data_IF_672603961788
#
_entry.id   IF_672603961788
#
_cell.length_a   1.000
_cell.length_b   1.000
_cell.length_c   1.000
_cell.angle_alpha   90.00
_cell.angle_beta   90.00
_cell.angle_gamma   90.00
#
_symmetry.space_group_name_H-M   'P 1'
#
loop_
_entity.id
_entity.type
_entity.pdbx_description
1 polymer ?
#
# COMPACT_ATOMS: atom_id res chain seq x y z
N UNK A 1 13.73 20.79 10.30
CA UNK A 1 12.78 19.45 9.88
C UNK A 1 13.39 18.15 10.83
N UNK A 2 12.55 17.27 10.96
CA UNK A 2 12.88 16.18 11.62
C UNK A 2 13.64 15.22 10.67
N UNK A 3 14.69 14.90 11.70
CA UNK A 3 15.28 14.33 10.94
C UNK A 3 15.14 12.71 10.63
N UNK A 4 14.63 12.76 9.03
CA UNK A 4 14.08 11.27 8.54
C UNK A 4 15.04 10.31 8.99
N UNK A 5 14.85 9.34 10.27
CA UNK A 5 15.48 8.20 10.39
C UNK A 5 14.87 7.17 9.65
N UNK A 6 16.26 7.24 8.45
CA UNK A 6 15.74 6.35 7.84
C UNK A 6 16.32 4.85 8.61
N UNK A 7 15.42 3.89 8.14
CA UNK A 7 15.69 2.52 8.83
C UNK A 7 16.97 1.99 8.30
N UNK A 8 17.82 1.67 9.28
CA UNK A 8 18.88 0.74 9.41
C UNK A 8 19.11 -0.23 8.58
N UNK A 9 19.76 -0.35 7.51
CA UNK A 9 19.59 -1.76 6.57
C UNK A 9 20.07 -2.73 7.52
N UNK A 10 18.68 -3.69 7.42
CA UNK A 10 19.49 -5.00 8.54
C UNK A 10 19.20 -5.91 7.62
N UNK A 11 20.60 -6.44 7.11
CA UNK A 11 21.38 -7.31 6.70
C UNK A 11 21.27 -7.08 4.95
N UNK A 12 21.36 -7.98 3.87
CA UNK A 12 21.89 -7.57 2.58
C UNK A 12 21.58 -6.71 1.85
N UNK A 13 21.62 -5.81 1.49
CA UNK A 13 20.75 -4.90 0.38
C UNK A 13 20.81 -5.39 -1.00
N UNK A 14 19.17 -5.96 -1.52
CA UNK A 14 18.87 -6.40 -2.86
C UNK A 14 18.32 -4.96 -3.61
N UNK A 15 18.44 -3.96 -3.33
CA UNK A 15 17.34 -2.87 -4.04
C UNK A 15 18.32 -1.70 -3.65
N UNK A 16 18.47 -1.31 -5.07
CA UNK A 16 19.12 0.52 -5.47
C UNK A 16 18.30 1.10 -5.34
N UNK A 17 17.95 2.40 -4.44
CA UNK A 17 16.38 3.52 -4.60
C UNK A 17 17.11 4.51 -5.45
N UNK A 18 18.45 4.56 -6.04
CA UNK A 18 18.82 5.49 -6.82
C UNK A 18 18.90 5.21 -8.34
N UNK A 19 18.71 4.02 -8.43
CA UNK A 19 18.82 3.26 -10.03
C UNK A 19 17.36 2.97 -10.21
N UNK A 20 16.50 2.79 -9.50
CA UNK A 20 15.14 2.90 -9.16
C UNK A 20 14.35 4.11 -9.50
N UNK A 21 14.77 5.32 -8.70
CA UNK A 21 14.61 6.45 -8.85
C UNK A 21 14.85 7.01 -10.25
N UNK A 22 16.11 7.20 -10.97
CA UNK A 22 16.45 7.53 -12.29
C UNK A 22 15.33 7.07 -13.12
N UNK A 23 15.68 5.85 -13.26
CA UNK A 23 14.77 5.17 -14.29
C UNK A 23 12.96 5.66 -14.39
N UNK A 24 12.83 5.40 -12.99
CA UNK A 24 11.16 5.42 -12.59
C UNK A 24 10.67 7.15 -12.98
N UNK A 25 11.76 8.19 -13.01
CA UNK A 25 11.15 9.49 -13.42
C UNK A 25 11.49 9.46 -14.64
N UNK A 26 12.60 8.80 -14.96
CA UNK A 26 12.92 9.19 -16.55
C UNK A 26 11.46 8.50 -17.30
N UNK A 27 11.08 7.19 -17.08
CA UNK A 27 9.88 6.60 -17.53
C UNK A 27 8.57 7.54 -17.47
N UNK A 28 8.12 8.51 -16.42
CA UNK A 28 6.72 9.22 -16.40
C UNK A 28 7.65 10.61 -16.78
N UNK A 29 8.28 11.26 -17.29
CA UNK A 29 9.12 12.60 -18.24
C UNK A 29 8.67 11.89 -19.21
N UNK A 30 9.32 10.88 -19.62
CA UNK A 30 9.00 10.37 -21.16
C UNK A 30 7.00 10.04 -21.64
N UNK A 31 6.72 9.56 -20.60
CA UNK A 31 5.07 9.29 -20.99
C UNK A 31 4.71 10.99 -20.87
N UNK A 32 4.99 11.54 -20.10
CA UNK A 32 4.23 13.24 -20.38
C UNK A 32 4.52 13.71 -21.53
N UNK A 33 5.70 13.43 -22.12
CA UNK A 33 6.03 14.09 -23.51
C UNK A 33 5.41 13.16 -24.99
N UNK A 34 4.42 12.31 -24.69
CA UNK A 34 3.77 11.90 -25.40
C UNK A 34 2.23 12.68 -25.51
N UNK A 35 2.09 13.37 -24.14
CA UNK A 35 0.54 14.21 -24.44
C UNK A 35 1.32 15.52 -24.19
N UNK A 36 0.83 16.26 -25.21
CA UNK A 36 1.48 17.43 -25.40
C UNK A 36 1.30 18.65 -24.31
N UNK A 37 -0.07 18.28 -23.59
CA UNK A 37 -0.22 19.30 -22.49
C UNK A 37 -0.53 19.06 -20.83
N UNK A 38 -0.91 17.78 -20.58
CA UNK A 38 -1.25 17.25 -19.50
C UNK A 38 -0.98 15.55 -19.71
N UNK A 39 -0.94 14.81 -18.37
CA UNK A 39 -0.96 14.00 -17.82
C UNK A 39 -1.82 13.29 -16.80
N UNK A 40 -2.41 13.21 -16.46
CA UNK A 40 -3.04 11.93 -15.14
C UNK A 40 -2.40 10.87 -15.09
N UNK A 41 -1.70 10.97 -13.57
CA UNK A 41 -1.14 9.57 -13.10
C UNK A 41 -1.45 8.96 -12.09
N UNK A 42 -1.96 8.09 -12.16
CA UNK A 42 -2.52 7.64 -11.27
C UNK A 42 -2.01 6.64 -10.37
N UNK A 43 -1.51 7.53 -9.16
CA UNK A 43 -0.85 6.36 -8.02
C UNK A 43 -1.03 4.97 -8.12
N UNK A 44 -0.77 4.00 -7.71
CA UNK A 44 -0.79 2.46 -7.22
C UNK A 44 0.29 2.65 -6.15
N UNK A 45 -0.91 2.09 -5.27
CA UNK A 45 0.06 1.10 -3.75
C UNK A 45 0.29 2.41 -3.16
N UNK A 46 0.83 2.76 -1.91
CA UNK A 46 1.63 3.89 -0.79
C UNK A 46 2.38 4.53 -1.67
N UNK A 47 2.08 5.99 -1.13
CA UNK A 47 2.97 7.04 -1.61
C UNK A 47 4.23 6.78 -0.62
N UNK A 48 3.63 7.21 1.04
CA UNK A 48 4.76 7.25 1.94
C UNK A 48 4.28 5.95 2.52
N UNK A 49 5.35 5.35 3.25
CA UNK A 49 5.85 4.58 4.33
C UNK A 49 5.15 2.80 3.97
N UNK A 50 6.06 2.43 2.29
CA UNK A 50 5.65 1.24 1.95
C UNK A 50 5.98 0.45 2.37
N UNK A 51 5.78 0.05 3.36
CA UNK A 51 6.90 -1.08 4.28
C UNK A 51 6.57 -2.78 3.50
N UNK A 52 5.42 -2.78 2.95
CA UNK A 52 5.55 -4.14 1.71
C UNK A 52 6.44 -4.15 1.12
N UNK A 53 6.65 -2.64 0.43
CA UNK A 53 7.86 -2.45 -0.44
C UNK A 53 9.06 -3.06 0.10
N UNK A 54 9.32 -2.66 0.99
CA UNK A 54 10.76 -2.06 2.01
C UNK A 54 11.04 -3.37 2.37
N UNK A 55 10.04 -5.06 2.85
CA UNK A 55 9.87 -6.17 3.18
C UNK A 55 10.48 -6.97 2.70
N UNK A 56 9.95 -6.67 0.42
CA UNK A 56 9.98 -7.38 -0.47
C UNK A 56 11.41 -7.13 -0.92
N UNK A 57 12.15 -6.09 -0.74
CA UNK A 57 12.84 -4.98 -1.24
C UNK A 57 14.27 -5.12 -0.47
N UNK A 58 15.12 -5.66 0.19
CA UNK A 58 15.51 -4.96 1.26
C UNK A 58 16.88 -3.85 0.59
N UNK A 59 16.69 -3.12 1.20
CA UNK A 59 17.22 -1.44 0.41
C UNK A 59 16.67 -0.75 0.29
N UNK A 60 15.05 -0.88 -0.23
CA UNK A 60 14.06 -0.10 -0.59
C UNK A 60 13.44 0.74 0.44
N UNK A 61 13.64 2.33 0.10
CA UNK A 61 13.61 2.97 1.34
C UNK A 61 11.77 3.02 1.22
N UNK A 62 11.00 2.89 2.35
CA UNK A 62 9.43 3.03 2.36
C UNK A 62 9.07 4.73 1.53
N UNK A 63 9.52 5.22 1.89
CA UNK A 63 9.44 6.91 1.44
C UNK A 63 9.95 7.31 -0.20
N UNK A 64 10.62 6.34 -0.92
CA UNK A 64 11.11 6.94 -2.35
C UNK A 64 10.51 7.47 -3.29
N UNK A 65 8.89 6.91 -3.34
CA UNK A 65 7.95 7.75 -3.88
C UNK A 65 7.54 9.36 -3.52
N UNK A 66 7.71 9.13 -2.58
CA UNK A 66 7.51 10.69 -2.14
C UNK A 66 8.85 11.51 -2.43
N UNK A 67 10.22 10.80 -2.28
CA UNK A 67 11.13 11.32 -2.88
C UNK A 67 11.10 11.25 -4.51
N UNK A 68 10.90 10.67 -4.55
CA UNK A 68 10.13 10.84 -6.44
C UNK A 68 9.41 12.45 -7.47
N UNK A 69 8.88 12.29 -6.02
CA UNK A 69 6.93 13.55 -6.17
C UNK A 69 8.09 14.71 -5.78
N UNK A 70 9.02 15.01 -4.66
CA UNK A 70 10.07 15.72 -4.51
C UNK A 70 10.95 16.13 -5.49
N UNK A 71 11.44 15.62 -6.07
CA UNK A 71 12.41 15.73 -7.05
C UNK A 71 11.61 16.37 -8.79
N UNK A 72 10.25 16.40 -8.76
CA UNK A 72 9.64 17.07 -9.42
C UNK A 72 7.93 18.09 -9.21
N UNK A 73 8.23 18.42 -7.99
CA UNK A 73 6.90 19.18 -7.04
C UNK A 73 6.84 20.26 -7.66
N UNK A 74 7.84 20.81 -8.78
CA UNK A 74 7.29 21.97 -9.43
C UNK A 74 6.19 21.78 -10.43
N UNK A 75 6.22 20.13 -11.47
CA UNK A 75 5.25 19.49 -12.48
C UNK A 75 4.28 19.40 -12.03
N UNK A 76 4.23 19.00 -10.47
CA UNK A 76 3.06 18.34 -10.28
C UNK A 76 2.09 19.38 -9.51
N UNK A 77 0.60 18.52 -9.81
CA UNK A 77 -0.62 18.57 -8.97
C UNK A 77 -1.03 17.72 -8.15
N UNK A 78 -1.33 17.68 -7.36
CA UNK A 78 -1.37 16.23 -6.55
C UNK A 78 -3.33 16.28 -6.04
N UNK A 79 -4.07 15.20 -6.19
CA UNK A 79 -5.41 15.28 -5.91
C UNK A 79 -5.18 13.90 -5.26
N UNK A 80 -5.88 14.29 -3.94
CA UNK A 80 -6.53 12.94 -2.72
C UNK A 80 -8.04 12.48 -2.68
N UNK A 81 -7.78 11.40 -3.24
CA UNK A 81 -9.75 10.95 -3.18
C UNK A 81 -9.79 10.14 -2.37
N UNK A 82 -10.64 10.09 -1.80
CA UNK A 82 -11.41 9.43 -0.94
C UNK A 82 -12.63 8.84 -0.86
N UNK A 83 -13.23 7.83 -0.59
CA UNK A 83 -14.72 7.06 -0.73
C UNK A 83 -15.63 7.34 -0.21
N UNK A 84 -16.40 8.20 -0.25
CA UNK A 84 -17.86 8.75 0.98
C UNK A 84 -18.20 7.32 1.90
N UNK A 85 -18.26 6.31 1.03
CA UNK A 85 -18.64 5.31 2.06
C UNK A 85 -17.41 4.25 3.08
N UNK A 86 -16.34 4.62 2.96
CA UNK A 86 -15.45 4.66 3.87
C UNK A 86 -15.31 5.65 4.59
N UNK A 87 -15.77 6.79 4.66
CA UNK A 87 -15.91 7.67 5.86
C UNK A 87 -17.06 7.10 6.52
N UNK A 88 -18.29 7.12 6.23
CA UNK A 88 -19.40 6.35 6.77
C UNK A 88 -19.41 5.46 7.62
N UNK A 89 -18.53 4.35 6.83
CA UNK A 89 -18.58 2.91 7.91
C UNK A 89 -17.07 2.82 8.75
N UNK A 90 -16.33 4.26 8.83
CA UNK A 90 -15.71 4.54 9.75
C UNK A 90 -14.27 3.48 9.03
N UNK A 91 -14.20 3.08 8.05
CA UNK A 91 -12.88 1.95 7.30
C UNK A 91 -12.26 2.17 8.02
N UNK A 92 -11.21 1.59 8.59
CA UNK A 92 -9.97 1.24 9.23
C UNK A 92 -8.78 0.99 8.04
N UNK A 93 -7.45 1.22 8.15
CA UNK A 93 -6.49 1.61 7.27
C UNK A 93 -5.58 0.51 8.18
N UNK A 94 -5.77 -0.84 8.00
CA UNK A 94 -5.48 -1.93 8.84
C UNK A 94 -3.33 -1.63 9.69
N UNK A 95 -2.87 -0.88 8.18
CA UNK A 95 -1.39 -0.68 8.82
C UNK A 95 -1.03 0.39 10.06
N UNK A 96 -1.82 1.23 10.12
CA UNK A 96 -1.74 2.06 11.15
C UNK A 96 -3.29 2.12 12.16
N UNK A 97 -4.03 1.45 12.00
CA UNK A 97 -4.97 1.30 13.12
C UNK A 97 -6.21 2.64 13.08
N UNK A 98 -5.89 3.69 11.96
CA UNK A 98 -6.79 4.86 11.85
C UNK A 98 -7.28 4.90 10.90
N UNK A 99 -9.06 5.20 10.88
CA UNK A 99 -9.50 5.68 9.90
C UNK A 99 -9.22 6.28 8.41
N UNK A 100 -9.75 5.51 7.17
CA UNK A 100 -9.40 6.55 6.45
C UNK A 100 -9.59 8.10 5.87
N UNK A 101 -10.78 8.84 6.64
CA UNK A 101 -10.71 10.19 6.69
C UNK A 101 -9.63 10.61 7.71
N UNK A 102 -9.28 9.90 8.76
CA UNK A 102 -7.73 10.46 9.78
C UNK A 102 -6.68 10.13 8.87
N UNK A 103 -6.81 9.17 7.70
CA UNK A 103 -5.31 9.03 7.19
C UNK A 103 -5.10 10.01 6.09
N UNK A 104 -6.52 10.53 5.83
CA UNK A 104 -6.41 11.74 4.64
C UNK A 104 -5.87 12.80 5.28
N UNK A 105 -6.62 13.38 6.81
CA UNK A 105 -5.95 14.07 6.90
C UNK A 105 -4.03 14.31 7.74
N UNK A 106 -3.53 13.17 7.49
CA UNK A 106 -2.46 12.65 8.01
C UNK A 106 -1.87 13.12 6.47
N UNK A 107 -2.38 12.32 5.48
CA UNK A 107 -1.66 12.24 4.34
C UNK A 107 -1.38 13.99 3.74
N UNK A 108 -2.13 14.77 4.18
CA UNK A 108 -2.21 16.39 3.93
C UNK A 108 -1.04 16.96 4.81
N UNK A 109 -0.86 17.07 6.03
CA UNK A 109 -0.35 16.88 6.86
C UNK A 109 1.38 16.36 6.47
N UNK A 110 1.74 15.04 5.79
CA UNK A 110 3.00 14.25 5.79
C UNK A 110 3.34 15.39 4.56
N UNK A 111 2.44 14.97 3.21
CA UNK A 111 2.71 16.25 1.87
C UNK A 111 3.75 17.07 2.44
N UNK A 112 2.75 18.25 2.96
CA UNK A 112 2.97 19.81 3.43
C UNK A 112 4.64 19.43 4.44
N UNK A 113 4.68 18.24 4.75
CA UNK A 113 6.20 18.47 5.54
C UNK A 113 7.27 17.77 4.58
N UNK A 114 6.82 17.23 3.87
CA UNK A 114 7.59 17.28 2.48
C UNK A 114 7.98 18.61 1.71
N UNK A 115 7.30 19.49 1.99
CA UNK A 115 7.20 20.66 0.96
C UNK A 115 6.51 20.56 -0.47
N UNK A 116 5.54 19.60 -0.32
CA UNK A 116 4.40 19.59 -1.71
C UNK A 116 2.79 19.49 -0.80
N UNK A 117 2.49 20.77 -1.55
CA UNK A 117 0.54 21.08 -1.07
C UNK A 117 0.09 19.94 -1.95
N UNK A 118 -1.08 19.88 -1.68
CA UNK A 118 -2.41 18.96 -2.02
C UNK A 118 -3.25 19.86 -2.45
N UNK A 119 -3.29 19.90 -3.75
CA UNK A 119 -4.28 20.96 -4.43
C UNK A 119 -5.79 20.93 -4.65
N UNK A 120 -6.46 19.68 -4.36
CA UNK A 120 -7.93 19.19 -4.32
C UNK A 120 -7.72 17.97 -3.15
N UNK A 121 -8.44 17.89 -2.80
CA UNK A 121 -9.59 16.61 -2.15
C UNK A 121 -10.38 16.14 -3.11
N UNK A 122 -10.98 15.05 -3.48
CA UNK A 122 -11.83 14.40 -3.80
C UNK A 122 -13.10 13.12 -2.89
N UNK A 123 -13.58 13.74 -2.99
CA UNK A 123 -14.63 12.38 -1.96
C UNK A 123 -15.55 12.04 -2.72
N UNK A 124 -15.41 10.65 -3.33
CA UNK A 124 -15.52 9.80 -4.66
C UNK A 124 -16.90 9.04 -4.10
N UNK A 125 -18.33 8.67 -4.99
CA UNK A 125 -18.96 8.51 -4.39
C UNK A 125 -19.82 9.03 -3.88
N UNK A 126 -19.90 10.66 -3.99
CA UNK A 126 -20.72 11.53 -2.81
C UNK A 126 -22.20 11.49 -3.16
N UNK A 127 -23.06 11.00 -2.14
CA UNK A 127 -24.23 11.53 -2.38
C UNK A 127 -25.07 11.74 -0.85
N UNK A 128 -24.23 13.19 -0.41
CA UNK A 128 -24.48 13.81 0.65
C UNK A 128 -25.00 13.30 1.87
N UNK A 129 -24.06 12.13 2.10
CA UNK A 129 -23.76 11.39 3.26
C UNK A 129 -23.76 12.17 4.34
N UNK A 130 -23.96 11.75 6.06
CA UNK A 130 -23.84 12.95 6.75
C UNK A 130 -22.44 12.61 7.24
N UNK A 131 -21.61 11.85 7.57
CA UNK A 131 -20.39 12.01 8.02
C UNK A 131 -19.28 12.58 6.72
N UNK A 132 -19.46 12.30 5.50
CA UNK A 132 -18.81 12.45 4.53
C UNK A 132 -19.17 14.18 4.03
N UNK A 133 -20.26 14.80 4.00
CA UNK A 133 -20.34 16.29 4.14
C UNK A 133 -19.65 16.85 5.80
N UNK A 134 -20.10 16.07 6.89
CA UNK A 134 -19.12 16.69 7.75
C UNK A 134 -17.67 16.40 7.55
N UNK A 135 -16.99 15.67 6.96
CA UNK A 135 -15.70 15.89 6.68
C UNK A 135 -15.24 16.87 5.33
N UNK A 136 -16.55 17.26 4.72
CA UNK A 136 -16.13 18.00 3.61
C UNK A 136 -16.22 19.17 3.94
N UNK A 137 -17.01 20.17 5.11
CA UNK A 137 -16.82 21.02 5.86
C UNK A 137 -15.77 21.33 6.46
N UNK A 138 -15.45 19.95 7.39
CA UNK A 138 -13.96 20.78 8.08
C UNK A 138 -12.93 20.46 7.44
N UNK A 139 -12.90 20.06 6.16
CA UNK A 139 -11.83 20.51 5.09
C UNK A 139 -11.67 21.89 4.50
N UNK A 140 -12.57 22.43 3.99
CA UNK A 140 -13.04 23.61 3.42
C UNK A 140 -12.87 24.86 4.82
N UNK A 141 -13.18 24.34 5.73
CA UNK A 141 -12.70 25.38 6.95
C UNK A 141 -11.28 25.57 7.25
N UNK A 142 -10.49 24.46 7.07
CA UNK A 142 -9.05 24.18 6.91
C UNK A 142 -8.50 24.73 5.35
N UNK A 143 -9.19 25.34 4.89
CA UNK A 143 -8.83 26.02 3.87
C UNK A 143 -8.40 25.01 2.17
N UNK A 144 -8.99 23.67 2.73
CA UNK A 144 -8.21 22.71 1.45
C UNK A 144 -9.44 22.71 0.65
N UNK A 145 -9.57 22.42 -0.84
CA UNK A 145 -10.18 22.72 -2.33
C UNK A 145 -10.70 21.21 -1.92
N UNK A 146 -12.21 21.33 -1.93
CA UNK A 146 -12.97 19.62 -1.53
C UNK A 146 -13.48 19.76 -3.01
N UNK A 147 -13.64 18.80 -3.70
CA UNK A 147 -14.39 18.12 -4.96
C UNK A 147 -15.49 17.14 -4.48
N UNK A 148 -16.31 16.98 -5.19
CA UNK A 148 -17.26 15.82 -5.17
C UNK A 148 -17.62 15.32 -6.47
N UNK A 149 -17.37 13.37 -6.14
CA UNK A 149 -17.63 12.93 -7.29
C UNK A 149 -18.88 11.48 -7.27
N UNK A 150 -20.03 11.95 -8.16
CA UNK A 150 -20.55 10.83 -8.16
C UNK A 150 -20.07 9.95 -8.29
N UNK A 151 -21.13 8.62 -8.47
CA UNK A 151 -20.96 7.18 -8.60
C UNK A 151 -21.41 7.24 -10.63
N UNK A 152 -20.78 7.34 -11.49
CA UNK A 152 -20.63 7.27 -12.98
C UNK A 152 -21.47 6.26 -13.73
N UNK A 153 -22.74 7.24 -13.83
CA UNK A 153 -24.02 6.94 -14.40
C UNK A 153 -23.39 5.72 -15.84
N UNK A 154 -23.33 4.17 -16.40
CA UNK A 154 -23.35 3.34 -17.30
C UNK A 154 -22.38 2.06 -16.56
N UNK A 155 -21.53 2.87 -15.98
CA UNK A 155 -20.32 1.79 -15.10
C UNK A 155 -20.88 0.30 -15.17
N UNK A 156 -20.18 -0.59 -15.55
CA UNK A 156 -19.02 -0.52 -16.46
C UNK A 156 -19.58 -1.18 -17.80
N UNK A 157 -20.69 -0.84 -18.47
CA UNK A 157 -21.47 -1.32 -19.31
C UNK A 157 -21.57 -0.94 -20.50
N UNK A 158 -22.00 0.53 -20.01
CA UNK A 158 -22.47 1.46 -21.44
C UNK A 158 -21.38 2.81 -21.47
N UNK A 159 -20.56 2.37 -22.35
CA UNK A 159 -19.40 3.40 -22.39
C UNK A 159 -19.85 4.56 -23.40
N UNK A 160 -20.68 4.75 -23.78
CA UNK A 160 -21.66 5.94 -24.00
C UNK A 160 -22.24 6.72 -23.06
N UNK A 161 -22.50 6.62 -22.30
CA UNK A 161 -23.27 7.21 -21.43
C UNK A 161 -22.15 7.38 -20.07
N UNK A 162 -21.27 6.62 -20.06
CA UNK A 162 -20.08 6.99 -19.06
C UNK A 162 -19.29 7.78 -19.45
N UNK A 163 -19.24 8.05 -20.95
CA UNK A 163 -18.33 9.31 -21.43
C UNK A 163 -19.45 10.42 -22.31
N UNK A 164 -19.96 10.75 -21.32
CA UNK A 164 -21.28 11.78 -21.63
C UNK A 164 -21.52 12.98 -20.50
N UNK A 165 -22.10 13.95 -20.66
CA UNK A 165 -22.21 14.80 -19.77
C UNK A 165 -23.17 14.38 -18.25
N UNK A 166 -23.72 12.97 -18.87
CA UNK A 166 -24.79 12.91 -17.38
C UNK A 166 -23.83 11.47 -16.88
N UNK A 167 -22.90 11.26 -17.43
CA UNK A 167 -21.50 10.45 -16.87
C UNK A 167 -20.74 11.12 -16.42
N UNK A 168 -19.14 11.20 -17.08
CA UNK A 168 -18.22 11.65 -16.10
C UNK A 168 -18.33 13.55 -16.37
N UNK A 169 -19.31 13.60 -17.30
CA UNK A 169 -19.44 15.69 -17.42
C UNK A 169 -20.57 15.83 -16.08
N UNK A 170 -21.28 14.78 -15.26
CA UNK A 170 -21.80 15.00 -14.01
C UNK A 170 -21.06 15.41 -13.02
N UNK A 171 -19.86 15.14 -13.10
CA UNK A 171 -18.66 15.15 -11.95
C UNK A 171 -18.19 16.73 -11.88
N UNK A 172 -17.78 17.28 -11.06
CA UNK A 172 -17.00 18.69 -10.89
C UNK A 172 -15.73 18.24 -11.34
N UNK A 173 -15.50 19.44 -12.37
CA UNK A 173 -14.11 19.28 -13.11
C UNK A 173 -13.07 19.87 -11.77
N UNK A 174 -11.65 19.40 -11.76
CA UNK A 174 -10.88 19.46 -11.15
C UNK A 174 -9.77 20.73 -11.51
N UNK A 175 -9.98 22.16 -10.93
CA UNK A 175 -8.95 22.95 -11.97
C UNK A 175 -7.64 22.43 -11.30
N UNK A 176 -6.67 21.84 -12.63
CA UNK A 176 -5.16 21.66 -12.33
C UNK A 176 -4.03 22.65 -12.99
N UNK A 177 -3.58 23.15 -13.09
CA UNK A 177 -2.35 23.77 -13.67
C UNK A 177 -0.82 23.72 -13.98
N UNK A 178 -0.64 22.79 -13.52
CA UNK A 178 0.34 21.50 -13.71
C UNK A 178 0.32 20.80 -14.86
N UNK A 179 1.72 20.40 -15.74
CA UNK A 179 1.42 19.12 -16.55
C UNK A 179 1.49 18.20 -16.22
N UNK A 180 1.94 17.12 -15.08
CA UNK A 180 1.62 16.50 -14.52
C UNK A 180 0.29 16.22 -13.27
N UNK A 181 -0.43 15.52 -12.90
CA UNK A 181 -1.82 15.62 -12.07
C UNK A 181 -1.43 14.16 -11.40
N UNK A 182 -0.96 13.85 -10.22
CA UNK A 182 -1.18 12.68 -9.42
C UNK A 182 -2.20 12.41 -8.75
N UNK A 183 -2.77 11.88 -9.32
CA UNK A 183 -4.06 10.96 -8.33
C UNK A 183 -3.46 9.51 -7.46
N UNK A 184 -3.70 10.00 -6.03
CA UNK A 184 -3.98 9.09 -4.69
C UNK A 184 -5.12 9.10 -3.80
N UNK A 185 -4.80 7.85 -3.18
CA UNK A 185 -5.97 7.79 -1.92
C UNK A 185 -5.16 6.78 -1.06
N UNK A 186 -5.93 6.79 0.03
CA UNK A 186 -5.76 5.81 1.39
C UNK A 186 -6.32 4.53 0.71
N UNK A 187 -6.47 3.73 -0.27
CA UNK A 187 -6.33 2.26 -0.73
C UNK A 187 -7.58 2.44 -1.84
N UNK A 188 -6.99 0.97 -2.41
CA UNK A 188 -8.22 0.30 -3.25
C UNK A 188 -9.77 0.84 -3.15
N UNK A 189 -10.28 1.23 -4.30
CA UNK A 189 -11.65 1.87 -4.44
C UNK A 189 -12.10 2.98 -3.72
N UNK A 190 -10.87 3.82 -3.54
CA UNK A 190 -10.72 4.99 -3.30
C UNK A 190 -11.35 5.96 -4.32
N UNK A 191 -11.39 5.50 -5.96
CA UNK A 191 -12.23 6.60 -6.92
C UNK A 191 -11.55 7.08 -7.74
N UNK A 192 -9.55 6.85 -7.67
CA UNK A 192 -8.56 7.63 -8.30
C UNK A 192 -8.80 7.24 -9.57
N UNK A 193 -9.12 6.06 -10.47
CA UNK A 193 -9.24 6.05 -12.07
C UNK A 193 -10.68 6.60 -12.55
N UNK A 194 -11.78 6.71 -11.42
CA UNK A 194 -12.56 7.43 -12.09
C UNK A 194 -12.50 8.73 -11.96
N UNK A 195 -11.58 9.09 -11.18
CA UNK A 195 -11.48 11.02 -10.80
C UNK A 195 -10.22 11.01 -11.68
N UNK A 196 -9.07 10.12 -12.71
CA UNK A 196 -8.47 11.13 -13.42
C UNK A 196 -9.42 10.77 -15.17
N UNK A 197 -10.34 10.00 -15.28
CA UNK A 197 -10.95 9.72 -16.42
C UNK A 197 -12.04 10.80 -16.59
N UNK A 198 -12.28 11.11 -15.48
CA UNK A 198 -14.11 12.28 -15.56
C UNK A 198 -13.04 13.62 -15.68
N UNK A 199 -11.68 13.39 -15.19
CA UNK A 199 -11.11 14.93 -15.41
C UNK A 199 -10.26 14.75 -17.07
N UNK A 200 -10.04 13.97 -17.29
CA UNK A 200 -10.01 13.78 -18.41
C UNK A 200 -10.96 14.17 -19.82
N UNK A 201 -11.81 13.32 -19.41
CA UNK A 201 -13.19 14.41 -20.13
C UNK A 201 -13.46 15.65 -19.90
N UNK A 202 -13.21 16.30 -18.64
CA UNK A 202 -13.56 17.78 -19.18
C UNK A 202 -12.23 18.36 -19.70
N UNK A 203 -10.68 18.11 -19.65
CA UNK A 203 -9.76 18.33 -20.06
C UNK A 203 -10.41 18.36 -21.79
N UNK A 204 -10.64 17.23 -22.33
CA UNK A 204 -10.83 17.29 -23.69
C UNK A 204 -11.89 18.12 -24.21
N UNK A 205 -12.85 18.15 -23.09
CA UNK A 205 -13.78 19.40 -23.85
C UNK A 205 -13.68 20.68 -23.61
N UNK A 206 -12.56 20.68 -22.83
CA UNK A 206 -11.96 21.98 -22.84
C UNK A 206 -10.98 22.66 -23.96
N UNK A 207 -10.49 21.41 -25.00
CA UNK A 207 -10.09 21.39 -25.68
C UNK A 207 -8.43 21.33 -25.48
N UNK A 208 -8.35 20.65 -24.45
CA UNK A 208 -6.76 20.27 -23.56
C UNK A 208 -6.54 18.95 -23.87
N UNK A 209 -5.34 18.60 -24.30
CA UNK A 209 -4.91 17.36 -24.78
C UNK A 209 -4.02 16.74 -24.00
N UNK A 210 -4.86 15.66 -22.87
CA UNK A 210 -4.29 15.03 -21.70
C UNK A 210 -4.41 13.91 -21.95
N UNK A 211 -3.47 13.02 -21.15
CA UNK A 211 -3.37 11.49 -21.18
C UNK A 211 -3.10 10.85 -19.49
N UNK A 212 -3.66 9.68 -19.92
CA UNK A 212 -3.65 8.98 -18.65
C UNK A 212 -2.65 8.15 -18.19
N UNK A 213 -1.75 7.95 -17.44
CA UNK A 213 -0.91 6.64 -16.75
C UNK A 213 -0.99 6.11 -15.65
N UNK A 214 -0.88 4.41 -15.52
CA UNK A 214 -0.70 4.31 -13.69
C UNK A 214 0.45 3.92 -13.43
N UNK A 215 0.97 4.50 -12.15
CA UNK A 215 2.11 4.17 -11.80
C UNK A 215 2.09 3.01 -10.95
N UNK A 216 2.58 2.45 -11.22
CA UNK A 216 2.75 0.90 -10.36
C UNK A 216 4.30 0.56 -9.21
N UNK A 217 4.39 -0.01 -8.28
CA UNK A 217 6.13 -1.10 -8.23
C UNK A 217 5.34 -2.08 -8.02
N UNK A 218 4.23 -2.61 -8.37
CA UNK A 218 3.83 -4.26 -8.23
C UNK A 218 2.80 -4.22 -9.08
N UNK A 219 2.64 -5.25 -9.75
CA UNK A 219 3.99 -6.54 -9.50
C UNK A 219 5.20 -6.10 -10.14
N UNK A 220 6.24 -6.79 -10.90
CA UNK A 220 6.81 -6.20 -11.78
C UNK A 220 6.84 -6.74 -12.35
N UNK A 221 6.18 -6.36 -13.47
CA UNK A 221 6.17 -6.73 -15.12
C UNK A 221 7.19 -7.81 -15.74
N UNK A 222 8.23 -7.48 -15.62
CA UNK A 222 9.20 -8.15 -16.48
C UNK A 222 10.05 -9.27 -15.71
N UNK A 223 9.49 -9.58 -14.27
CA UNK A 223 10.33 -10.62 -13.88
C UNK A 223 8.97 -12.13 -13.88
N UNK A 224 9.26 -13.14 -13.79
CA UNK A 224 8.80 -14.25 -14.44
C UNK A 224 7.56 -14.76 -13.22
N UNK A 225 6.36 -15.25 -14.02
CA UNK A 225 4.96 -15.40 -12.80
C UNK A 225 5.56 -15.94 -11.98
N UNK A 226 6.29 -16.72 -11.43
CA UNK A 226 6.54 -17.78 -10.19
C UNK A 226 7.66 -16.80 -9.57
N UNK A 227 7.90 -15.46 -9.68
CA UNK A 227 8.90 -14.73 -8.84
C UNK A 227 8.10 -14.65 -7.29
N UNK A 228 8.97 -15.09 -6.56
CA UNK A 228 8.66 -14.69 -5.29
C UNK A 228 8.19 -13.34 -4.60
N UNK A 229 8.76 -12.37 -5.34
CA UNK A 229 8.29 -11.05 -5.08
C UNK A 229 7.14 -10.61 -5.38
N UNK A 230 6.43 -11.05 -6.71
CA UNK A 230 5.05 -10.61 -7.12
C UNK A 230 4.13 -11.58 -6.75
N UNK A 231 4.60 -13.04 -6.03
CA UNK A 231 3.79 -13.52 -4.86
C UNK A 231 3.10 -13.26 -3.64
N UNK A 232 4.32 -12.74 -3.21
CA UNK A 232 4.49 -11.83 -1.85
C UNK A 232 3.48 -11.05 -1.91
N UNK A 233 3.08 -9.93 -3.33
CA UNK A 233 2.59 -9.24 -3.36
C UNK A 233 1.05 -9.60 -3.69
N UNK A 234 0.43 -10.89 -4.40
CA UNK A 234 -0.52 -11.58 -3.82
C UNK A 234 -1.22 -11.85 -2.38
N UNK A 235 0.15 -12.43 -1.68
CA UNK A 235 -0.16 -12.35 -0.60
C UNK A 235 -0.26 -11.44 0.12
N UNK A 236 -0.29 -10.00 -0.28
CA UNK A 236 -0.56 -8.94 0.46
C UNK A 236 -2.03 -8.35 0.24
N UNK A 237 -2.42 -8.76 -0.98
CA UNK A 237 -3.73 -8.22 -1.29
C UNK A 237 -4.65 -9.68 -1.54
N UNK A 238 -4.47 -10.68 -0.63
CA UNK A 238 -5.42 -12.17 -0.83
C UNK A 238 -6.77 -11.44 -0.62
N UNK A 239 -7.13 -10.46 0.23
CA UNK A 239 -8.60 -10.06 0.52
C UNK A 239 -9.36 -9.48 -0.64
N UNK A 240 -8.14 -8.76 -1.34
CA UNK A 240 -8.77 -8.41 -2.95
C UNK A 240 -8.91 -9.08 -3.81
N UNK A 241 -8.02 -10.46 -3.32
CA UNK A 241 -8.59 -11.53 -4.48
C UNK A 241 -7.44 -11.01 -5.84
N UNK A 242 -6.63 -10.35 -5.76
CA UNK A 242 -5.62 -9.51 -6.59
C UNK A 242 -4.55 -11.07 -7.30
N UNK A 243 -4.84 -11.33 -8.69
CA UNK A 243 -3.74 -12.75 -9.11
C UNK A 243 -3.31 -12.06 -9.53
N UNK A 244 -1.59 -12.23 -9.91
CA UNK A 244 -0.40 -12.05 -10.82
C UNK A 244 -0.77 -12.96 -12.03
N UNK A 245 -1.08 -12.64 -13.10
CA UNK A 245 -1.31 -13.29 -14.49
C UNK A 245 -0.43 -13.20 -15.82
N UNK A 246 -0.12 -13.86 -16.49
CA UNK A 246 0.14 -13.14 -17.66
C UNK A 246 -0.83 -11.97 -18.66
N UNK A 247 0.00 -11.22 -18.89
CA UNK A 247 -0.46 -9.80 -19.82
C UNK A 247 -0.83 -10.61 -20.73
N UNK A 248 -1.90 -11.39 -21.94
CA UNK A 248 -2.32 -11.87 -22.87
C UNK A 248 -2.33 -10.68 -23.81
N UNK A 249 -2.60 -9.52 -23.91
CA UNK A 249 -2.57 -8.45 -24.25
C UNK A 249 -1.38 -8.19 -24.73
N UNK A 250 -0.68 -7.79 -24.01
CA UNK A 250 0.96 -7.46 -23.96
C UNK A 250 1.71 -8.40 -24.86
N UNK A 251 0.99 -9.32 -24.55
CA UNK A 251 1.85 -11.06 -25.81
C UNK A 251 1.32 -10.90 -26.49
N UNK A 252 0.29 -11.08 -26.99
CA UNK A 252 -0.47 -10.42 -28.43
C UNK A 252 0.12 -8.96 -29.22
N UNK A 253 -0.14 -8.37 -27.89
CA UNK A 253 1.10 -7.18 -29.36
C UNK A 253 2.36 -7.02 -29.65
N UNK A 254 3.08 -7.50 -28.86
CA UNK A 254 4.37 -7.21 -29.08
C UNK A 254 5.27 -8.52 -28.65
N UNK A 255 4.96 -10.27 -28.86
CA UNK A 255 5.14 -11.32 -28.48
C UNK A 255 6.17 -11.09 -27.15
N UNK A 256 5.73 -10.61 -26.06
CA UNK A 256 6.89 -10.59 -25.00
C UNK A 256 5.75 -10.71 -24.10
N UNK A 257 6.35 -11.55 -22.74
CA UNK A 257 5.86 -12.49 -21.78
C UNK A 257 6.03 -10.94 -20.64
N UNK A 258 4.91 -10.89 -20.26
CA UNK A 258 4.80 -9.45 -19.07
C UNK A 258 3.69 -10.35 -17.62
N UNK A 259 3.85 -9.95 -16.80
CA UNK A 259 2.83 -10.07 -15.79
C UNK A 259 1.82 -8.59 -15.53
N UNK A 260 0.86 -9.16 -15.66
CA UNK A 260 -0.03 -7.78 -14.41
C UNK A 260 -0.97 -8.61 -13.38
N UNK A 261 -2.00 -7.65 -13.13
CA UNK A 261 -2.87 -8.28 -12.02
C UNK A 261 -4.37 -8.75 -13.00
N UNK A 262 -4.92 -10.20 -12.81
CA UNK A 262 -6.41 -10.42 -12.91
C UNK A 262 -6.98 -9.06 -13.29
N UNK A 263 -7.58 -8.16 -12.83
CA UNK A 263 -7.82 -6.87 -12.43
C UNK A 263 -7.79 -6.21 -13.29
N UNK A 264 -6.63 -5.48 -13.49
CA UNK A 264 -6.25 -4.90 -14.66
C UNK A 264 -6.20 -5.20 -16.24
N UNK A 265 -6.07 -6.51 -16.39
CA UNK A 265 -5.93 -7.19 -17.57
C UNK A 265 -7.69 -7.58 -17.43
N UNK A 266 -8.35 -7.62 -17.06
CA UNK A 266 -9.88 -7.82 -17.32
C UNK A 266 -10.46 -6.16 -17.45
N UNK A 267 -10.20 -5.56 -16.84
CA UNK A 267 -10.40 -4.04 -17.16
C UNK A 267 -10.17 -3.07 -18.33
N UNK A 268 -9.11 -3.67 -18.85
CA UNK A 268 -7.95 -3.25 -19.88
C UNK A 268 -9.48 -2.81 -20.80
N UNK A 269 -10.08 -3.68 -21.80
CA UNK A 269 -10.76 -3.47 -23.03
C UNK A 269 -11.58 -2.33 -22.68
N UNK A 270 -12.08 -2.33 -21.48
CA UNK A 270 -13.19 -1.35 -20.99
C UNK A 270 -12.53 -0.02 -21.05
N UNK A 271 -11.52 0.28 -20.44
CA UNK A 271 -10.57 1.32 -19.92
C UNK A 271 -9.67 1.48 -21.28
N UNK A 272 -9.60 0.89 -22.56
CA UNK A 272 -9.09 1.44 -23.87
C UNK A 272 -10.64 2.13 -24.69
N UNK A 273 -11.66 1.15 -24.28
CA UNK A 273 -12.92 2.12 -24.95
C UNK A 273 -12.87 3.74 -24.59
N UNK A 274 -13.04 3.08 -23.19
CA UNK A 274 -12.91 4.99 -22.70
C UNK A 274 -12.19 5.81 -23.06
N UNK A 275 -11.03 5.93 -22.83
CA UNK A 275 -9.66 6.41 -23.03
C UNK A 275 -10.14 6.77 -24.89
N UNK A 276 -10.38 5.71 -25.50
CA UNK A 276 -10.66 6.31 -27.09
C UNK A 276 -11.92 7.07 -27.54
N UNK A 277 -13.12 7.04 -26.25
CA UNK A 277 -14.17 7.80 -26.79
C UNK A 277 -13.95 9.04 -26.36
N UNK A 278 -12.91 9.67 -24.68
CA UNK A 278 -12.62 10.70 -24.39
C UNK A 278 -12.08 11.13 -25.93
N UNK A 279 -10.65 10.74 -25.98
CA UNK A 279 -10.08 11.50 -27.19
C UNK A 279 -10.36 11.51 -28.67
N UNK A 280 -11.37 10.61 -29.15
CA UNK A 280 -11.77 10.46 -30.11
C UNK A 280 -10.95 9.97 -31.12
N UNK A 281 -9.65 9.40 -30.71
CA UNK A 281 -8.42 9.33 -31.34
C UNK A 281 -8.28 7.38 -31.07
N UNK A 282 -7.53 6.51 -31.69
CA UNK A 282 -7.26 5.33 -31.13
C UNK A 282 -6.21 4.97 -30.05
N UNK A 283 -6.81 4.57 -29.06
CA UNK A 283 -5.86 4.30 -27.81
C UNK A 283 -3.82 3.72 -28.32
N UNK A 284 -3.45 4.69 -27.82
CA UNK A 284 -1.89 4.35 -28.06
C UNK A 284 -1.45 3.21 -26.87
N UNK A 285 -2.47 2.86 -26.11
CA UNK A 285 -1.79 1.76 -25.43
C UNK A 285 -2.35 0.11 -26.24
N UNK A 286 -1.96 -0.70 -25.95
CA UNK A 286 -2.67 -1.75 -26.57
C UNK A 286 -2.28 -3.32 -25.36
N UNK A 287 -2.06 -2.81 -24.38
CA UNK A 287 -2.11 -3.71 -22.93
C UNK A 287 -2.11 -2.57 -21.82
N UNK A 288 -2.18 -3.14 -20.47
CA UNK A 288 -2.31 -2.94 -19.20
C UNK A 288 -0.77 -2.58 -18.76
N UNK A 289 -0.54 -3.19 -19.22
CA UNK A 289 1.72 -3.21 -18.79
C UNK A 289 2.07 -1.63 -19.75
N UNK A 290 1.30 -1.27 -21.20
CA UNK A 290 1.69 -0.37 -21.79
C UNK A 290 1.36 0.77 -20.65
N UNK A 291 0.06 0.66 -20.36
CA UNK A 291 -0.67 1.78 -19.51
C UNK A 291 0.06 2.11 -18.23
N UNK A 292 0.77 1.31 -17.23
CA UNK A 292 2.04 1.11 -16.57
C UNK A 292 2.93 2.16 -16.50
N UNK A 293 3.53 2.89 -15.65
CA UNK A 293 4.82 3.12 -15.81
C UNK A 293 5.12 2.70 -14.23
N UNK A 294 6.15 1.39 -14.29
CA UNK A 294 6.78 0.47 -13.65
C UNK A 294 8.26 0.55 -14.15
N UNK A 295 9.24 0.70 -13.18
CA UNK A 295 10.49 0.65 -13.31
C UNK A 295 11.16 -0.03 -12.01
N UNK A 296 10.21 -0.88 -11.34
CA UNK A 296 10.73 -1.06 -10.04
C UNK A 296 11.96 -2.25 -10.10
N UNK A 297 11.85 -3.06 -11.37
CA UNK A 297 13.46 -4.24 -11.95
C UNK A 297 14.72 -3.27 -11.84
N UNK A 298 14.87 -2.09 -12.42
CA UNK A 298 15.93 -1.37 -12.54
C UNK A 298 16.85 -1.29 -10.74
N UNK A 299 16.02 -1.15 -10.02
CA UNK A 299 16.52 -1.09 -8.82
C UNK A 299 17.13 -3.03 -7.98
N UNK A 300 16.53 -3.70 -8.49
CA UNK A 300 16.88 -4.94 -8.28
C UNK A 300 18.64 -4.88 -8.67
N UNK A 301 19.50 -5.36 -7.62
CA UNK A 301 20.96 -5.33 -7.33
C UNK A 301 21.27 -6.77 -7.03
N UNK A 302 20.69 -7.25 -5.92
CA UNK A 302 20.53 -8.96 -5.79
C UNK A 302 19.61 -9.75 -5.49
N UNK A 303 18.62 -10.80 -6.35
CA UNK A 303 17.78 -11.45 -7.29
C UNK A 303 17.28 -11.99 -5.65
N UNK A 304 18.86 -12.67 -5.37
CA UNK A 304 18.25 -14.09 -4.26
C UNK A 304 17.90 -13.39 -2.91
N UNK A 305 18.58 -12.00 -2.48
CA UNK A 305 18.46 -11.13 -1.49
C UNK A 305 16.80 -11.31 -1.09
N UNK A 306 16.24 -10.57 -2.43
CA UNK A 306 14.64 -10.13 -2.76
C UNK A 306 13.79 -11.69 -3.05
N UNK A 307 14.12 -12.48 -3.11
CA UNK A 307 13.48 -13.75 -3.35
C UNK A 307 13.53 -14.36 -1.85
N UNK A 308 14.88 -14.43 -0.81
CA UNK A 308 14.61 -15.08 0.50
C UNK A 308 13.88 -13.84 1.39
N UNK A 309 13.48 -12.22 0.90
CA UNK A 309 12.99 -11.73 1.79
C UNK A 309 11.45 -11.58 1.77
N UNK A 310 10.99 -12.40 0.28
CA UNK A 310 9.69 -12.37 -0.34
C UNK A 310 9.09 -13.37 0.01
N UNK A 311 9.88 -14.66 0.11
CA UNK A 311 9.67 -15.99 0.77
C UNK A 311 8.76 -15.50 2.70
N UNK A 312 9.97 -14.86 3.39
CA UNK A 312 9.51 -14.53 4.65
C UNK A 312 8.45 -13.38 4.32
N UNK A 313 7.84 -12.45 3.68
CA UNK A 313 7.29 -11.73 4.04
C UNK A 313 5.91 -12.33 3.80
N UNK A 314 5.95 -13.63 2.32
CA UNK A 314 4.50 -14.53 2.17
C UNK A 314 3.99 -15.00 3.76
N UNK A 315 4.93 -15.83 4.56
CA UNK A 315 5.11 -16.11 5.38
C UNK A 315 4.40 -15.33 6.88
N UNK A 316 4.87 -14.36 7.23
CA UNK A 316 4.69 -13.11 7.71
C UNK A 316 3.17 -12.73 7.33
N UNK A 317 2.63 -13.14 6.01
CA UNK A 317 1.04 -12.43 5.38
C UNK A 317 0.07 -13.85 5.72
N UNK A 318 0.50 -15.25 6.20
CA UNK A 318 -0.14 -15.90 6.23
C UNK A 318 -0.65 -16.04 7.97
N UNK A 319 0.36 -15.53 8.29
CA UNK A 319 -0.15 -15.29 10.14
C UNK A 319 -0.66 -14.11 10.06
N UNK A 320 -0.15 -12.77 9.50
CA UNK A 320 -1.58 -12.03 9.88
C UNK A 320 -2.99 -12.59 9.38
N UNK A 321 -3.11 -12.96 8.11
CA UNK A 321 -4.66 -13.53 7.68
C UNK A 321 -5.18 -14.63 8.49
N UNK A 322 -4.48 -15.07 9.45
CA UNK A 322 -5.10 -16.54 9.97
C UNK A 322 -5.22 -15.31 11.70
N UNK A 323 -4.35 -14.85 12.08
CA UNK A 323 -4.52 -13.52 13.04
C UNK A 323 -5.84 -12.80 12.83
N UNK A 324 -5.95 -12.29 11.70
CA UNK A 324 -7.10 -11.52 10.93
C UNK A 324 -9.00 -11.82 11.19
N UNK A 325 -8.37 -13.66 10.72
CA UNK A 325 -9.96 -14.56 10.57
C UNK A 325 -9.97 -14.71 12.28
N UNK A 326 -8.96 -15.22 13.51
CA UNK A 326 -9.59 -14.86 14.83
C UNK A 326 -10.24 -14.13 15.24
N UNK A 327 -10.21 -12.73 14.85
CA UNK A 327 -10.68 -11.81 15.29
C UNK A 327 -11.67 -11.27 14.72
N UNK A 328 -12.08 -11.96 13.95
CA UNK A 328 -13.50 -11.54 12.89
C UNK A 328 -13.20 -11.11 11.89
N UNK A 329 -12.21 -10.47 11.59
CA UNK A 329 -11.68 -8.96 10.38
C UNK A 329 -11.55 -9.75 8.93
N UNK A 330 -11.39 -11.02 8.98
CA UNK A 330 -11.29 -11.45 7.29
C UNK A 330 -12.37 -12.87 7.66
N UNK A 331 -12.25 -13.39 6.20
CA UNK A 331 -13.48 -14.72 5.93
C UNK A 331 -12.35 -15.79 6.12
N UNK A 332 -12.58 -17.25 6.47
CA UNK A 332 -11.81 -17.94 6.11
C UNK A 332 -11.12 -18.56 4.90
N UNK A 333 -12.13 -18.33 3.74
CA UNK A 333 -11.46 -18.06 2.41
C UNK A 333 -10.25 -17.25 2.13
N UNK A 334 -9.83 -16.10 2.81
CA UNK A 334 -9.03 -15.53 2.82
C UNK A 334 -7.75 -16.35 3.48
N UNK A 335 -7.91 -17.00 4.16
CA UNK A 335 -6.93 -18.19 5.36
C UNK A 335 -6.57 -19.22 4.16
N UNK A 336 -7.64 -19.54 3.54
CA UNK A 336 -6.97 -20.95 2.68
C UNK A 336 -6.59 -20.57 1.45
N UNK A 337 -6.89 -19.17 0.95
CA UNK A 337 -5.51 -18.75 0.12
C UNK A 337 -4.43 -18.12 0.16
N UNK A 338 -4.14 -17.99 1.79
CA UNK A 338 -3.08 -17.55 2.27
C UNK A 338 -2.01 -18.90 2.58
N UNK A 339 -2.33 -20.00 2.51
CA UNK A 339 -2.27 -21.73 2.72
C UNK A 339 -1.79 -21.62 0.83
N UNK A 340 -2.57 -21.49 0.10
CA UNK A 340 -2.62 -22.14 -1.35
C UNK A 340 -1.14 -21.13 -1.80
N UNK A 341 -1.37 -19.63 -1.31
CA UNK A 341 0.22 -18.94 -1.93
C UNK A 341 1.85 -19.34 -1.42
N UNK A 342 1.31 -20.11 0.03
CA UNK A 342 2.67 -20.38 0.89
C UNK A 342 2.83 -21.65 0.11
N UNK A 343 1.72 -22.77 -0.19
CA UNK A 343 2.59 -24.23 -1.20
C UNK A 343 2.80 -23.57 -2.39
N UNK A 344 2.06 -22.41 -3.38
CA UNK A 344 3.25 -21.78 -4.62
C UNK A 344 4.56 -22.08 -4.48
N UNK A 345 5.11 -21.65 -3.16
CA UNK A 345 6.26 -21.43 -3.36
C UNK A 345 7.31 -22.13 -2.46
N UNK A 346 6.35 -23.10 -2.05
CA UNK A 346 7.03 -24.30 -1.01
C UNK A 346 7.69 -23.82 0.59
N UNK A 347 6.58 -22.84 1.28
CA UNK A 347 7.29 -22.33 2.39
C UNK A 347 6.66 -22.89 3.40
N UNK A 348 6.71 -23.07 4.79
CA UNK A 348 7.13 -23.40 5.78
C UNK A 348 6.66 -22.26 6.63
N UNK A 349 6.04 -22.39 7.74
CA UNK A 349 5.70 -21.32 9.14
C UNK A 349 7.28 -21.53 9.84
N UNK A 350 7.65 -22.79 9.60
CA UNK A 350 9.32 -22.69 10.08
C UNK A 350 10.52 -22.60 9.63
N UNK A 351 10.23 -22.09 8.47
CA UNK A 351 11.18 -21.21 7.76
C UNK A 351 11.34 -19.89 8.18
N UNK A 352 10.52 -19.60 8.95
CA UNK A 352 10.79 -17.84 9.48
C UNK A 352 11.37 -18.09 10.99
N UNK A 353 12.40 -17.87 10.94
CA UNK A 353 13.32 -17.97 12.08
C UNK A 353 13.41 -17.43 13.40
N UNK A 354 11.77 -16.47 13.81
CA UNK A 354 11.71 -16.72 14.83
C UNK A 354 10.35 -17.72 15.20
N UNK A 355 9.84 -18.28 14.61
CA UNK A 355 8.23 -19.36 14.74
C UNK A 355 9.11 -20.32 15.94
N UNK A 356 9.89 -21.15 15.78
CA UNK A 356 10.46 -21.91 16.52
C UNK A 356 10.69 -21.46 18.46
N UNK A 357 11.87 -20.45 18.12
CA UNK A 357 11.91 -19.95 19.86
C UNK A 357 10.82 -19.29 20.41
N UNK A 358 9.71 -18.88 19.38
CA UNK A 358 8.66 -18.15 20.11
C UNK A 358 8.03 -19.28 20.64
N UNK A 359 7.55 -20.43 19.80
CA UNK A 359 6.93 -21.86 20.31
C UNK A 359 7.94 -22.37 21.66
N UNK A 360 8.83 -22.44 21.60
CA UNK A 360 9.62 -22.58 22.83
C UNK A 360 9.53 -21.96 24.07
N UNK A 361 9.22 -20.73 23.71
CA UNK A 361 9.12 -19.85 24.92
C UNK A 361 7.93 -19.90 25.71
N UNK A 362 6.97 -19.82 25.08
CA UNK A 362 5.54 -20.65 25.09
C UNK A 362 5.38 -21.81 26.01
N UNK A 363 6.56 -22.98 25.38
CA UNK A 363 6.09 -24.12 26.36
C UNK A 363 7.45 -24.04 27.66
N UNK A 364 8.23 -23.24 27.79
CA UNK A 364 9.01 -23.02 28.79
C UNK A 364 7.83 -22.58 29.70
N UNK A 365 7.18 -21.32 29.63
CA UNK A 365 6.07 -20.65 29.96
C UNK A 365 4.85 -21.56 30.48
N UNK A 366 4.88 -22.49 29.89
CA UNK A 366 3.76 -23.50 30.59
C UNK A 366 4.63 -24.22 31.99
N UNK A 367 6.13 -24.81 31.58
CA UNK A 367 6.36 -25.67 32.09
C UNK A 367 6.99 -25.14 33.68
N UNK A 368 7.29 -23.79 33.46
CA UNK A 368 7.54 -23.13 34.67
C UNK A 368 6.02 -22.13 35.41
N UNK A 369 5.23 -22.86 34.86
CA UNK A 369 3.68 -22.38 35.63
C UNK A 369 3.74 -20.35 35.68
N UNK A 370 4.62 -20.04 34.42
CA UNK A 370 4.39 -18.96 34.22
C UNK A 370 2.96 -18.39 33.08
N UNK A 371 2.25 -17.76 33.00
CA UNK A 371 1.04 -17.15 32.20
C UNK A 371 0.04 -16.69 32.65
N UNK A 372 -1.27 -16.60 32.15
CA UNK A 372 -2.30 -15.94 32.52
C UNK A 372 -3.01 -17.07 32.54
N UNK A 373 -4.31 -16.94 33.39
CA UNK A 373 -5.13 -18.07 33.47
C UNK A 373 -5.24 -19.17 32.54
N UNK A 374 -4.37 -20.16 32.57
CA UNK A 374 -4.10 -21.12 31.87
C UNK A 374 -3.30 -20.44 30.58
N UNK A 375 -3.45 -19.71 29.92
CA UNK A 375 -2.96 -19.12 28.51
C UNK A 375 -1.27 -18.85 28.50
N UNK A 376 -0.58 -19.58 27.68
CA UNK A 376 0.64 -19.75 27.72
C UNK A 376 1.19 -18.84 26.11
N UNK A 377 1.93 -18.00 26.44
CA UNK A 377 2.19 -17.16 24.96
C UNK A 377 4.10 -17.18 25.27
N UNK A 378 4.44 -17.18 24.08
CA UNK A 378 5.91 -16.91 23.68
C UNK A 378 5.81 -15.89 22.40
N UNK A 379 6.80 -14.89 22.59
CA UNK A 379 7.50 -14.04 21.12
C UNK A 379 9.03 -14.27 21.17
N UNK A 380 9.22 -13.88 19.65
CA UNK A 380 10.43 -13.75 19.21
C UNK A 380 10.95 -12.70 18.43
N UNK A 381 11.93 -12.16 18.19
CA UNK A 381 12.51 -11.11 17.69
C UNK A 381 13.87 -11.56 16.89
N UNK A 382 14.09 -11.20 16.04
CA UNK A 382 15.38 -11.08 15.28
C UNK A 382 16.25 -9.82 15.18
N UNK A 383 17.17 -9.78 15.79
CA UNK A 383 17.82 -8.29 15.70
C UNK A 383 19.30 -8.47 14.54
N UNK A 384 19.40 -7.42 14.22
CA UNK A 384 20.04 -7.20 13.06
C UNK A 384 21.39 -7.57 12.79
N UNK A 385 22.23 -8.07 14.08
CA UNK A 385 23.32 -8.77 14.01
C UNK A 385 23.03 -10.86 14.16
N UNK A 386 21.96 -10.65 14.02
CA UNK A 386 21.40 -11.86 13.50
C UNK A 386 20.41 -12.84 15.43
N UNK A 387 21.28 -11.87 15.87
CA UNK A 387 20.43 -12.53 17.90
C UNK A 387 19.41 -12.83 18.07
N UNK A 388 18.90 -13.71 18.16
CA UNK A 388 17.24 -13.87 18.62
C UNK A 388 17.05 -13.56 20.18
N UNK A 389 15.78 -12.89 20.63
CA UNK A 389 15.28 -12.60 21.50
C UNK A 389 14.17 -13.00 21.76
N UNK A 390 13.61 -13.59 22.97
CA UNK A 390 12.30 -14.07 23.46
C UNK A 390 11.70 -13.51 24.43
N UNK A 391 10.07 -13.71 24.17
CA UNK A 391 9.54 -13.15 25.37
C UNK A 391 8.65 -14.31 25.85
N UNK A 392 8.45 -14.33 26.89
CA UNK A 392 7.38 -15.20 27.68
C UNK A 392 5.37 -14.29 28.41
N UNK A 393 4.70 -14.61 28.19
CA UNK A 393 3.71 -13.82 29.13
C UNK A 393 3.62 -14.26 30.29
N UNK A 394 2.61 -13.48 31.53
CA UNK A 394 2.96 -13.69 32.96
C UNK A 394 1.36 -13.24 33.33
N UNK A 395 0.94 -13.29 34.25
CA UNK A 395 -0.10 -12.55 35.05
C UNK A 395 -0.46 -10.75 34.86
N UNK A 396 1.07 -10.18 34.22
CA UNK A 396 0.86 -8.87 34.30
C UNK A 396 1.43 -8.58 32.83
N UNK A 397 2.12 -9.51 31.87
CA UNK A 397 2.75 -8.76 30.85
C UNK A 397 2.18 -9.44 29.59
N UNK A 398 1.57 -8.97 28.42
CA UNK A 398 1.88 -9.87 27.39
C UNK A 398 3.37 -10.45 27.07
N UNK A 399 3.80 -11.34 25.97
CA UNK A 399 4.47 -11.95 25.57
C UNK A 399 5.34 -11.43 24.87
N UNK A 400 4.78 -10.53 24.24
CA UNK A 400 5.34 -9.10 23.44
C UNK A 400 5.98 -7.99 23.98
N UNK A 401 4.96 -7.51 24.96
CA UNK A 401 6.01 -6.63 25.90
C UNK A 401 6.74 -7.01 27.06
N UNK A 402 6.86 -8.08 27.54
CA UNK A 402 8.07 -9.00 28.14
C UNK A 402 9.11 -8.98 26.77
N UNK A 403 8.86 -9.40 25.29
CA UNK A 403 10.31 -9.17 24.89
C UNK A 403 10.57 -7.99 24.09
N UNK A 404 9.57 -6.99 24.05
CA UNK A 404 10.48 -5.56 23.94
C UNK A 404 11.30 -5.47 25.19
N UNK A 405 10.88 -6.06 26.20
CA UNK A 405 11.54 -5.53 27.61
C UNK A 405 13.33 -5.89 27.53
N UNK A 406 13.06 -7.06 27.74
CA UNK A 406 14.32 -8.06 26.98
C UNK A 406 15.23 -7.99 25.69
N UNK A 407 14.65 -7.20 24.82
CA UNK A 407 15.17 -6.48 23.61
C UNK A 407 15.85 -5.29 24.07
N UNK A 408 15.33 -4.19 24.49
CA UNK A 408 15.35 -3.31 25.33
C UNK A 408 16.70 -3.13 26.22
N UNK A 409 17.22 -4.45 27.25
CA UNK A 409 18.29 -5.07 28.37
C UNK A 409 19.11 -5.24 27.37
N UNK A 410 19.03 -5.90 26.51
CA UNK A 410 20.30 -6.77 25.22
C UNK A 410 20.66 -5.63 24.72
N UNK A 411 19.98 -4.89 23.75
CA UNK A 411 20.44 -3.87 22.90
C UNK A 411 21.25 -2.23 24.00
N UNK A 412 20.71 -2.11 25.40
CA UNK A 412 21.32 -1.24 26.41
C UNK A 412 22.49 -2.35 26.91
N UNK A 413 22.90 -3.20 26.75
CA UNK A 413 23.88 -3.77 27.30
C UNK A 413 23.77 -4.23 28.94
N UNK A 414 22.48 -4.15 29.74
CA UNK A 414 21.81 -3.84 30.85
C UNK A 414 21.67 -5.50 31.00
N UNK A 415 22.16 -5.84 32.69
CA UNK A 415 22.33 -7.12 33.36
C UNK A 415 20.87 -7.70 33.01
N UNK A 416 20.88 -9.00 33.04
CA UNK A 416 19.13 -9.63 32.94
C UNK A 416 18.19 -9.53 33.76
N UNK A 417 19.03 -9.47 35.51
CA UNK A 417 18.07 -9.54 36.24
C UNK A 417 17.56 -7.85 36.89
N UNK A 418 18.38 -7.03 35.97
CA UNK A 418 18.10 -5.93 36.09
C UNK A 418 16.35 -5.41 35.43
N UNK A 419 15.60 -4.51 36.65
CA UNK A 419 14.11 -4.24 36.27
C UNK A 419 14.21 -3.06 36.06
N UNK A 420 13.45 -3.05 34.23
CA UNK A 420 13.22 -1.86 33.85
C UNK A 420 11.70 -0.65 34.43
N UNK A 421 10.81 -1.83 35.10
CA UNK A 421 9.87 -1.16 35.35
C UNK A 421 9.41 -0.91 37.01
N UNK A 422 9.34 0.22 37.65
CA UNK A 422 9.50 0.48 39.06
C UNK A 422 8.61 -0.46 39.77
N UNK A 423 8.74 -0.61 41.19
CA UNK A 423 8.09 -1.83 41.74
C UNK A 423 6.77 -0.96 42.13
N UNK A 424 6.27 -0.26 42.10
CA UNK A 424 5.40 1.11 42.27
C UNK A 424 4.36 1.13 40.77
N UNK A 425 4.97 0.78 39.98
CA UNK A 425 3.99 0.59 38.29
C UNK A 425 3.86 -0.46 37.95
N UNK A 426 4.82 -1.63 38.84
CA UNK A 426 3.78 -2.92 38.66
C UNK A 426 2.90 -3.14 39.88
N UNK A 427 2.75 -2.51 40.89
CA UNK A 427 1.72 -2.40 42.48
C UNK A 427 1.00 -2.23 41.46
N UNK A 428 0.61 -1.02 40.76
CA UNK A 428 -0.37 -0.45 40.20
C UNK A 428 -0.81 -1.24 39.28
N UNK A 429 -0.12 -1.56 38.46
CA UNK A 429 -0.93 -2.91 37.65
C UNK A 429 -1.75 -4.21 38.00
N UNK A 430 -0.52 -4.37 38.78
CA UNK A 430 -1.60 -5.47 39.85
C UNK A 430 -2.87 -5.24 40.28
N UNK A 431 -2.83 -4.05 41.14
CA UNK A 431 -4.17 -3.59 41.37
C UNK A 431 -5.02 -3.22 39.94
N UNK A 432 -4.77 -3.11 39.26
CA UNK A 432 -5.78 -2.65 37.81
C UNK A 432 -6.04 -4.02 37.00
N UNK A 433 -4.87 -5.13 36.82
CA UNK A 433 -5.82 -6.09 36.98
C UNK A 433 -6.84 -7.04 37.47
N UNK A 434 -7.08 -6.68 39.00
CA UNK A 434 -7.53 -7.78 39.98
C UNK A 434 -8.86 -6.86 40.06
N UNK A 435 -9.14 -5.54 39.31
CA UNK A 435 -10.45 -4.93 39.42
C UNK A 435 -10.90 -5.43 38.21
#
# INVERSE_FOLDING_TARGET
>A
MPASRQPVPTGSIGFDNEAYLKEQTAAILKRVNRFHDKLYLEFGGKILFDYHAARVLPGFDPNVKMRLLQKIKDKIDIILCIHAGAIERKKMRADFGITYDTDALKTIDDFKDWGIEITALVITRYENQPSARSFKNKLERNGIKVYTHRFTKGYPSNVDLIVSDEGYGSNEHIETSKPIVVVTGPGPGSGKLATCLSNLYHEYKNGVKAGYAKFETFPIWNLPLSHKVNIAYEAATVDLKDLVQIDHHHLEAYNIKTVNYNRDIEAFPLLKRILEKITGEASIYKSPTDMGVNRASAGIIDDAVIQAASHQEIIRRYFRCAVEYAMGLVDRDTVDRSELIMDKVNARVEDRAVVKPSREAAAEARKEGKGNEGIYCGAAIKLSDGTIITGKNSSLMHAASSLILNATKHLANLPEDMHLLPKSSIDSLTILKKE
#
